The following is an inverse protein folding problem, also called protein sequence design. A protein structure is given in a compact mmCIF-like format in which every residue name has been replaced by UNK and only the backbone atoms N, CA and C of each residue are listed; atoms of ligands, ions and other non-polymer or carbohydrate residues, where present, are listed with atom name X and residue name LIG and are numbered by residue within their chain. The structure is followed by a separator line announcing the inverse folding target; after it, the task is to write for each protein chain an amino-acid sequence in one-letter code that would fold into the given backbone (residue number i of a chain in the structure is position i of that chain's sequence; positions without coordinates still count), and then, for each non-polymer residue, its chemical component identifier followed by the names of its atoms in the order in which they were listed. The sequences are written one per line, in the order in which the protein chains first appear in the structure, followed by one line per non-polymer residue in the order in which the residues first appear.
data_IF_440377311103
#
_entry.id   IF_440377311103
#
_cell.length_a   1.000
_cell.length_b   1.000
_cell.length_c   1.000
_cell.angle_alpha   90.00
_cell.angle_beta   90.00
_cell.angle_gamma   90.00
#
_symmetry.space_group_name_H-M   'P 1'
#
loop_
_entity.id
_entity.type
_entity.pdbx_description
1 polymer ?
#
# COMPACT_ATOMS: atom_id res chain seq x y z
N UNK A 1 29.72 16.28 26.07
CA UNK A 1 29.33 14.35 25.17
C UNK A 1 27.75 14.39 24.80
N UNK A 2 27.32 13.98 23.89
CA UNK A 2 26.29 13.50 22.88
C UNK A 2 25.57 12.73 23.72
N UNK A 3 24.25 12.19 24.15
CA UNK A 3 23.54 11.00 24.27
C UNK A 3 23.93 9.98 23.63
N UNK A 4 24.10 8.48 23.28
CA UNK A 4 24.17 7.56 22.74
C UNK A 4 23.04 6.91 23.22
N UNK A 5 22.85 5.68 22.16
CA UNK A 5 21.53 4.59 22.39
C UNK A 5 21.86 4.00 23.53
N UNK A 6 22.84 3.76 23.72
CA UNK A 6 23.97 3.02 24.93
C UNK A 6 24.37 3.51 26.28
N UNK A 7 24.19 4.91 26.47
CA UNK A 7 24.34 5.96 27.43
C UNK A 7 23.86 7.46 27.31
N UNK A 8 23.15 7.54 28.94
CA UNK A 8 22.83 8.64 29.05
C UNK A 8 23.65 9.90 29.55
N UNK A 9 23.78 10.87 29.18
CA UNK A 9 24.73 11.82 29.43
C UNK A 9 23.96 12.50 30.79
N UNK A 10 24.18 13.04 31.91
CA UNK A 10 23.23 13.09 32.89
C UNK A 10 24.52 14.17 33.95
N UNK A 11 24.82 15.35 33.90
CA UNK A 11 25.97 15.91 34.65
C UNK A 11 27.53 15.86 33.93
N UNK A 12 27.41 15.49 32.76
CA UNK A 12 28.96 14.97 32.43
C UNK A 12 29.16 13.74 32.53
N UNK A 13 28.44 13.09 33.27
CA UNK A 13 29.14 11.62 33.64
C UNK A 13 27.81 10.46 32.60
N UNK A 14 28.49 9.57 31.92
CA UNK A 14 27.95 8.61 31.37
C UNK A 14 27.48 7.63 32.44
N UNK A 15 26.17 7.69 32.03
CA UNK A 15 25.37 6.11 33.11
C UNK A 15 24.81 4.99 31.50
N UNK A 16 25.53 4.15 31.96
CA UNK A 16 24.93 2.98 30.95
C UNK A 16 23.79 2.65 31.09
N UNK A 17 22.93 2.64 30.32
CA UNK A 17 21.57 1.68 29.95
C UNK A 17 21.53 0.41 30.04
N UNK A 18 21.09 -0.43 30.88
CA UNK A 18 20.47 -1.51 30.83
C UNK A 18 20.47 -2.20 29.30
N UNK A 19 21.71 -3.16 28.98
CA UNK A 19 21.87 -3.63 27.98
C UNK A 19 20.53 -4.65 27.81
N UNK A 20 19.36 -4.14 27.57
CA UNK A 20 18.28 -4.82 26.80
C UNK A 20 17.73 -4.34 25.40
N UNK A 21 18.23 -5.20 24.89
CA UNK A 21 17.79 -5.10 23.33
C UNK A 21 16.73 -4.16 22.97
N UNK A 22 15.67 -4.21 23.62
CA UNK A 22 14.21 -3.78 22.86
C UNK A 22 14.35 -2.46 23.86
N UNK A 23 14.73 -1.93 24.50
CA UNK A 23 14.87 -0.63 25.62
C UNK A 23 16.00 0.12 24.99
N UNK A 24 16.70 -0.29 24.52
CA UNK A 24 18.16 -0.09 23.94
C UNK A 24 17.51 0.45 21.83
N UNK A 25 16.63 -0.25 21.28
CA UNK A 25 15.88 0.10 20.36
C UNK A 25 14.75 1.28 20.59
N UNK A 26 13.75 1.16 21.53
CA UNK A 26 13.15 2.83 22.00
C UNK A 26 14.13 3.59 22.22
N UNK A 27 15.09 4.12 23.04
CA UNK A 27 15.91 5.07 22.78
C UNK A 27 16.72 5.04 21.74
N UNK A 28 17.02 4.93 21.00
CA UNK A 28 17.47 4.81 20.05
C UNK A 28 16.74 5.66 18.84
N UNK A 29 15.66 5.26 18.89
CA UNK A 29 14.30 5.54 18.18
C UNK A 29 14.17 7.11 18.33
N UNK A 30 14.17 7.44 19.71
CA UNK A 30 13.70 8.03 20.85
C UNK A 30 14.85 9.37 19.88
N UNK A 31 16.02 9.21 20.45
CA UNK A 31 17.13 9.72 19.84
C UNK A 31 17.34 10.50 18.44
N UNK A 32 16.75 9.53 17.80
CA UNK A 32 17.00 9.63 16.16
C UNK A 32 15.47 10.71 16.09
N UNK A 33 14.59 10.57 16.33
CA UNK A 33 13.38 11.83 16.53
C UNK A 33 13.86 12.96 16.78
N UNK A 34 14.26 13.16 18.09
CA UNK A 34 14.71 14.51 18.47
C UNK A 34 16.29 14.93 18.08
N UNK A 35 16.58 14.08 17.31
CA UNK A 35 18.12 14.24 16.66
C UNK A 35 19.58 15.49 17.31
N UNK A 36 19.18 14.23 18.48
CA UNK A 36 20.19 14.33 19.26
C UNK A 36 21.10 13.65 19.58
N UNK A 37 21.13 12.65 18.89
CA UNK A 37 22.36 11.41 19.25
C UNK A 37 23.36 11.78 18.69
N UNK A 38 24.65 11.36 19.23
CA UNK A 38 25.60 11.31 19.47
C UNK A 38 26.33 9.81 18.60
N UNK A 39 27.13 10.00 17.83
CA UNK A 39 28.18 9.20 17.37
C UNK A 39 28.33 8.15 18.40
N UNK A 40 27.86 6.90 18.32
CA UNK A 40 28.56 5.93 19.03
C UNK A 40 29.53 5.14 19.11
N UNK A 41 30.48 5.27 19.98
CA UNK A 41 31.67 4.54 19.88
C UNK A 41 32.14 3.30 20.78
N UNK A 42 32.99 2.25 20.50
CA UNK A 42 32.66 1.30 21.41
C UNK A 42 33.81 1.07 22.06
N UNK A 43 34.53 2.12 22.38
CA UNK A 43 35.88 2.18 23.06
C UNK A 43 35.05 3.08 24.88
N UNK A 44 34.04 4.18 24.14
CA UNK A 44 33.34 4.47 25.20
C UNK A 44 32.58 3.52 26.06
N UNK A 45 32.10 2.88 25.04
CA UNK A 45 31.07 1.86 25.78
C UNK A 45 31.78 1.12 26.74
N UNK A 46 32.57 0.74 26.73
CA UNK A 46 34.11 -0.34 27.24
C UNK A 46 34.02 0.76 28.58
N UNK A 47 34.65 1.67 28.40
CA UNK A 47 34.73 2.92 29.36
C UNK A 47 33.48 3.12 30.24
N UNK A 48 32.44 3.10 29.74
CA UNK A 48 31.12 3.39 30.56
C UNK A 48 30.82 2.17 31.52
N UNK A 49 31.15 1.17 31.00
CA UNK A 49 30.96 -0.53 31.98
C UNK A 49 29.52 -0.17 31.08
N UNK A 50 29.43 -0.36 29.97
CA UNK A 50 28.45 -0.79 29.37
C UNK A 50 28.65 -2.20 28.93
N UNK A 51 29.33 -2.89 28.31
CA UNK A 51 30.12 -4.00 27.80
C UNK A 51 31.57 -4.03 28.25
N UNK A 52 31.86 -5.47 28.26
CA UNK A 52 33.82 -6.00 28.72
C UNK A 52 34.19 -5.31 27.92
N UNK A 53 33.71 -6.14 26.31
CA UNK A 53 34.75 -5.78 24.97
C UNK A 53 33.98 -5.37 23.76
N UNK A 54 34.25 -5.21 22.61
CA UNK A 54 34.13 -5.16 21.15
C UNK A 54 33.48 -6.16 20.63
N UNK A 55 33.52 -7.13 21.20
CA UNK A 55 32.39 -8.53 20.60
C UNK A 55 31.10 -8.40 20.79
N UNK A 56 31.12 -8.20 22.56
CA UNK A 56 29.85 -7.85 23.10
C UNK A 56 29.00 -6.78 22.51
N UNK A 57 29.97 -5.45 22.18
CA UNK A 57 29.38 -4.20 21.48
C UNK A 57 28.86 -4.53 20.47
N UNK A 58 29.27 -5.07 19.51
CA UNK A 58 28.71 -5.50 18.44
C UNK A 58 27.38 -6.41 17.95
N UNK A 59 27.64 -7.48 19.57
CA UNK A 59 26.56 -8.19 19.48
C UNK A 59 25.29 -7.90 19.99
N UNK A 60 24.95 -6.56 21.38
CA UNK A 60 23.74 -5.93 21.27
C UNK A 60 23.80 -4.88 20.75
N UNK A 61 24.66 -4.32 19.44
CA UNK A 61 24.24 -3.23 18.92
C UNK A 61 23.92 -4.44 17.29
N UNK A 62 23.93 -4.98 16.96
CA UNK A 62 23.47 -6.13 16.18
C UNK A 62 21.86 -6.65 16.90
N UNK A 63 21.90 -7.01 17.33
CA UNK A 63 20.17 -7.71 18.01
C UNK A 63 19.41 -6.44 18.32
N UNK A 64 20.36 -5.36 18.72
CA UNK A 64 19.10 -4.23 18.94
C UNK A 64 18.85 -3.25 17.23
N UNK A 65 19.86 -3.45 16.28
CA UNK A 65 19.79 -2.99 15.09
C UNK A 65 18.78 -3.85 14.65
N UNK A 66 18.37 -5.29 14.82
CA UNK A 66 17.08 -6.23 14.06
C UNK A 66 15.80 -5.66 14.84
N UNK A 67 15.89 -5.60 15.78
CA UNK A 67 14.72 -4.69 16.54
C UNK A 67 14.04 -4.00 15.91
N UNK A 68 14.94 -3.13 15.66
CA UNK A 68 14.93 -1.61 15.23
C UNK A 68 14.02 -1.84 13.78
N UNK A 69 14.99 -3.05 12.74
CA UNK A 69 14.52 -3.26 11.53
C UNK A 69 13.01 -3.86 11.82
N UNK A 70 13.19 -4.86 12.45
CA UNK A 70 11.60 -5.53 12.76
C UNK A 70 10.41 -4.65 12.65
N UNK A 71 10.56 -3.57 13.89
CA UNK A 71 9.89 -2.68 14.32
C UNK A 71 9.11 -1.34 12.51
N UNK A 72 10.25 -1.38 12.56
CA UNK A 72 10.14 -0.76 11.20
C UNK A 72 9.31 -1.18 9.92
N UNK A 73 9.80 -2.15 9.39
CA UNK A 73 9.14 -3.00 8.71
C UNK A 73 7.72 -3.46 9.10
N UNK A 74 7.26 -3.61 10.27
CA UNK A 74 6.49 -4.14 11.00
C UNK A 74 4.99 -2.72 10.46
N UNK A 75 5.90 -1.99 11.42
CA UNK A 75 5.20 -0.14 10.43
C UNK A 75 4.94 0.11 9.70
N UNK A 76 6.00 -0.54 8.59
CA UNK A 76 5.85 -0.45 7.20
C UNK A 76 4.66 -1.39 6.41
N UNK A 77 4.81 -2.54 6.59
CA UNK A 77 3.89 -3.50 6.67
C UNK A 77 2.07 -3.39 6.36
N UNK A 78 2.20 -2.76 7.53
CA UNK A 78 0.99 -2.23 8.43
C UNK A 78 0.45 -1.56 8.12
N UNK A 79 1.26 0.25 7.53
CA UNK A 79 0.69 1.41 6.57
C UNK A 79 0.50 1.06 5.64
N UNK A 80 -0.74 0.15 5.57
CA UNK A 80 -2.13 0.32 4.51
C UNK A 80 -1.58 -0.07 2.70
N UNK A 81 -0.30 -0.25 2.55
CA UNK A 81 0.33 -0.90 0.87
C UNK A 81 -0.31 -1.91 0.69
N UNK A 82 -0.03 -3.23 1.26
CA UNK A 82 -0.87 -4.94 0.75
C UNK A 82 -2.11 -4.09 0.32
N UNK A 83 -3.28 -3.34 1.17
CA UNK A 83 -4.79 -3.44 1.02
C UNK A 83 -4.70 -2.34 -0.22
N UNK A 84 -3.79 -1.31 -0.40
CA UNK A 84 -4.19 -0.50 -1.43
C UNK A 84 -3.97 -1.20 -3.06
N UNK A 85 -3.15 -2.05 -3.02
CA UNK A 85 -2.27 -3.20 -4.33
C UNK A 85 -3.40 -3.36 -4.40
N UNK A 86 -4.02 -4.62 -3.63
CA UNK A 86 -5.58 -5.49 -3.65
C UNK A 86 -6.82 -4.83 -4.26
N UNK A 87 -7.01 -3.44 -3.61
CA UNK A 87 -7.85 -2.48 -4.33
C UNK A 87 -7.62 -1.99 -5.88
N UNK A 88 -6.56 -1.93 -6.04
CA UNK A 88 -6.41 -1.60 -7.58
C UNK A 88 -6.17 -3.10 -8.39
N UNK A 89 -5.79 -3.94 -7.91
CA UNK A 89 -6.09 -5.19 -8.33
C UNK A 89 -7.53 -5.67 -8.80
N UNK A 90 -8.27 -5.98 -7.74
CA UNK A 90 -9.67 -5.68 -7.70
C UNK A 90 -10.17 -4.54 -8.89
N UNK A 91 -10.23 -3.48 -8.64
CA UNK A 91 -10.19 -2.67 -9.84
C UNK A 91 -10.02 -2.75 -11.33
N UNK A 92 -9.20 -3.76 -11.93
CA UNK A 92 -8.82 -4.11 -12.90
C UNK A 92 -9.20 -5.62 -13.05
N UNK A 93 -9.74 -6.09 -12.19
CA UNK A 93 -10.52 -7.39 -11.99
C UNK A 93 -12.41 -7.40 -12.74
N UNK A 94 -12.60 -5.94 -12.03
CA UNK A 94 -13.94 -5.55 -12.09
C UNK A 94 -13.76 -4.97 -13.84
N UNK A 95 -12.91 -4.58 -13.80
CA UNK A 95 -12.75 -3.79 -15.32
C UNK A 95 -12.93 -4.67 -16.49
N UNK A 96 -11.53 -5.94 -15.97
CA UNK A 96 -11.79 -6.85 -17.58
C UNK A 96 -13.26 -7.64 -17.47
N UNK A 97 -13.80 -8.09 -16.35
CA UNK A 97 -15.28 -8.76 -16.16
C UNK A 97 -16.39 -7.88 -16.63
N UNK A 98 -16.32 -6.67 -16.50
CA UNK A 98 -17.25 -5.71 -17.31
C UNK A 98 -17.07 -6.00 -18.95
N UNK A 99 -15.69 -6.28 -19.01
CA UNK A 99 -15.80 -5.70 -20.42
C UNK A 99 -16.41 -7.13 -21.56
N UNK A 100 -15.76 -8.23 -20.57
CA UNK A 100 -16.05 -9.64 -21.21
C UNK A 100 -17.43 -9.89 -21.16
N UNK A 101 -18.18 -9.55 -20.11
CA UNK A 101 -19.77 -9.46 -19.90
C UNK A 101 -20.53 -8.80 -21.09
N UNK A 102 -19.97 -7.25 -21.13
CA UNK A 102 -20.59 -6.81 -22.36
C UNK A 102 -20.80 -7.29 -23.41
N UNK A 103 -19.08 -8.13 -24.19
CA UNK A 103 -19.31 -8.79 -25.19
C UNK A 103 -19.91 -10.38 -25.45
N UNK A 104 -20.01 -10.63 -24.29
CA UNK A 104 -21.10 -11.48 -24.30
C UNK A 104 -22.33 -11.55 -24.71
N UNK A 105 -22.83 -10.54 -23.74
CA UNK A 105 -24.50 -9.69 -24.11
C UNK A 105 -24.48 -9.55 -25.23
N UNK A 106 -23.67 -8.74 -26.12
CA UNK A 106 -23.67 -8.20 -27.46
C UNK A 106 -23.90 -9.50 -28.20
N UNK A 107 -23.00 -10.36 -28.26
CA UNK A 107 -23.07 -11.73 -28.85
C UNK A 107 -24.18 -12.79 -28.44
N UNK A 108 -24.65 -13.23 -27.73
CA UNK A 108 -26.12 -13.52 -27.08
C UNK A 108 -27.17 -12.69 -28.37
N UNK A 109 -27.00 -11.34 -27.87
CA UNK A 109 -28.55 -10.13 -28.59
C UNK A 109 -28.01 -10.59 -30.07
N UNK A 110 -27.11 -10.25 -30.96
CA UNK A 110 -27.34 -11.09 -32.36
C UNK A 110 -27.44 -12.19 -32.59
N UNK A 111 -27.31 -13.43 -31.95
CA UNK A 111 -27.99 -14.76 -32.38
C UNK A 111 -29.72 -14.64 -32.35
N UNK A 112 -29.87 -13.61 -31.91
CA UNK A 112 -31.87 -13.64 -31.52
C UNK A 112 -31.58 -12.50 -32.59
N UNK A 113 -31.27 -11.68 -32.87
CA UNK A 113 -31.40 -10.40 -33.73
C UNK A 113 -30.63 -10.64 -35.17
N UNK A 114 -30.92 -11.37 -35.66
CA UNK A 114 -30.24 -11.31 -37.44
C UNK A 114 -30.19 -10.05 -37.83
N UNK A 115 -30.39 -9.26 -37.88
CA UNK A 115 -31.03 -7.86 -38.73
C UNK A 115 -29.59 -6.75 -38.21
N UNK A 116 -29.11 -7.16 -36.59
CA UNK A 116 -28.35 -6.61 -36.03
C UNK A 116 -26.77 -6.65 -36.67
N UNK A 117 -26.77 -5.80 -37.34
CA UNK A 117 -25.37 -6.40 -38.51
C UNK A 117 -24.09 -6.16 -37.74
N UNK A 118 -23.15 -6.81 -37.82
CA UNK A 118 -21.84 -6.60 -37.81
C UNK A 118 -20.71 -5.29 -38.26
N UNK A 119 -21.71 -4.75 -38.75
CA UNK A 119 -21.64 -3.44 -39.34
C UNK A 119 -22.36 -2.00 -38.86
N UNK A 120 -22.93 -2.80 -38.14
CA UNK A 120 -23.51 -1.18 -37.25
C UNK A 120 -22.45 -1.41 -36.04
N UNK A 121 -21.64 -0.02 -35.85
CA UNK A 121 -20.88 0.08 -34.96
C UNK A 121 -21.31 0.46 -33.28
N UNK A 122 -21.06 -0.69 -33.00
CA UNK A 122 -21.48 -1.05 -31.30
C UNK A 122 -21.52 0.41 -30.79
N UNK A 123 -21.59 1.10 -29.96
CA UNK A 123 -21.53 2.10 -29.27
C UNK A 123 -20.71 1.60 -28.08
N UNK A 124 -19.74 2.02 -27.49
CA UNK A 124 -19.08 1.30 -25.98
C UNK A 124 -19.87 1.95 -24.93
N UNK A 125 -19.86 0.60 -24.08
CA UNK A 125 -20.16 1.07 -22.70
C UNK A 125 -21.73 1.15 -22.81
N UNK A 126 -22.39 1.85 -21.64
CA UNK A 126 -23.48 2.37 -21.25
C UNK A 126 -24.38 2.35 -22.43
N UNK A 127 -24.67 2.72 -23.48
CA UNK A 127 -25.00 3.08 -24.74
C UNK A 127 -25.42 1.66 -25.71
N UNK A 128 -24.38 0.83 -25.12
CA UNK A 128 -24.71 -0.48 -25.96
C UNK A 128 -25.36 -1.16 -25.09
N UNK A 129 -25.64 -1.55 -23.86
CA UNK A 129 -26.26 -1.28 -22.73
C UNK A 129 -27.64 -1.07 -22.88
N UNK A 130 -28.09 0.27 -23.13
CA UNK A 130 -29.61 0.69 -23.12
C UNK A 130 -30.44 0.33 -24.80
N UNK A 131 -29.22 -0.02 -25.85
CA UNK A 131 -29.52 -0.32 -27.02
C UNK A 131 -30.04 -1.83 -27.05
N UNK A 132 -29.15 -2.37 -26.31
CA UNK A 132 -29.50 -3.83 -26.17
C UNK A 132 -31.04 -4.31 -25.76
N UNK A 133 -31.27 -3.34 -24.72
CA UNK A 133 -32.55 -3.90 -23.63
C UNK A 133 -33.19 -3.67 -24.44
N UNK A 134 -33.71 -2.96 -25.54
CA UNK A 134 -35.00 -2.57 -26.85
C UNK A 134 -35.13 -3.65 -27.64
N UNK A 135 -34.37 -5.30 -27.07
CA UNK A 135 -34.76 -6.26 -28.36
C UNK A 135 -34.32 -7.50 -27.45
N UNK A 136 -34.47 -7.37 -26.48
CA UNK A 136 -33.83 -8.58 -25.96
C UNK A 136 -34.65 -9.13 -24.75
N UNK A 137 -34.60 -10.53 -24.32
CA UNK A 137 -35.74 -11.48 -23.23
C UNK A 137 -34.82 -10.69 -22.26
N UNK A 138 -36.30 -10.99 -20.93
CA UNK A 138 -35.78 -11.15 -19.84
C UNK A 138 -34.00 -11.41 -18.91
N UNK A 139 -34.01 -12.42 -19.35
CA UNK A 139 -32.62 -12.76 -18.77
C UNK A 139 -31.38 -12.20 -19.32
N UNK A 140 -31.92 -11.62 -20.49
CA UNK A 140 -30.85 -10.77 -21.07
C UNK A 140 -30.41 -9.28 -20.25
N UNK A 141 -31.62 -8.84 -19.94
CA UNK A 141 -31.79 -7.87 -19.36
C UNK A 141 -31.29 -7.71 -17.92
N UNK A 142 -31.68 -8.53 -17.00
CA UNK A 142 -30.81 -9.12 -15.79
C UNK A 142 -29.27 -8.98 -15.65
N UNK A 143 -28.95 -9.73 -16.66
CA UNK A 143 -27.77 -9.88 -16.69
C UNK A 143 -26.24 -8.20 -17.34
N UNK A 144 -27.61 -7.19 -18.23
CA UNK A 144 -27.49 -6.46 -18.62
C UNK A 144 -27.29 -4.97 -17.53
N UNK A 145 -28.20 -5.36 -16.13
CA UNK A 145 -28.33 -4.31 -15.13
C UNK A 145 -27.26 -5.00 -14.34
N UNK A 146 -26.64 -6.46 -14.16
CA UNK A 146 -25.81 -6.62 -13.02
C UNK A 146 -24.44 -6.20 -13.64
N UNK A 147 -24.03 -6.00 -15.30
CA UNK A 147 -23.07 -5.31 -15.62
C UNK A 147 -23.27 -3.81 -15.46
N UNK A 148 -24.31 -3.17 -15.25
CA UNK A 148 -24.44 -1.51 -14.98
C UNK A 148 -24.12 -1.13 -13.59
N UNK A 149 -24.53 -2.46 -12.41
CA UNK A 149 -24.15 -2.37 -10.48
C UNK A 149 -22.69 -3.01 -10.92
N UNK A 150 -21.99 -3.44 -11.87
CA UNK A 150 -20.71 -3.49 -11.18
C UNK A 150 -20.33 -2.88 -12.14
N UNK A 151 -20.45 -1.72 -12.85
CA UNK A 151 -20.09 -0.25 -13.43
C UNK A 151 -19.91 0.48 -12.14
N UNK A 152 -21.00 0.65 -11.25
CA UNK A 152 -20.94 1.75 -10.39
C UNK A 152 -20.35 1.71 -9.76
N UNK A 153 -20.13 0.01 -8.94
CA UNK A 153 -19.31 -0.27 -8.14
C UNK A 153 -18.23 -0.05 -8.18
N UNK A 154 -17.23 -0.53 -8.96
CA UNK A 154 -16.01 -0.17 -10.19
C UNK A 154 -15.51 1.62 -10.16
N UNK A 155 -16.87 2.16 -9.80
CA UNK A 155 -16.69 3.52 -10.06
C UNK A 155 -16.12 3.98 -9.12
N UNK A 156 -17.30 3.54 -7.39
CA UNK A 156 -17.29 3.23 -6.42
C UNK A 156 -15.36 3.07 -5.47
N UNK A 157 -15.23 2.04 -6.12
CA UNK A 157 -13.97 1.75 -5.72
C UNK A 157 -13.14 2.44 -6.01
N UNK A 158 -13.20 2.87 -7.86
CA UNK A 158 -12.17 4.13 -7.98
C UNK A 158 -11.75 4.99 -7.01
N UNK A 159 -12.98 5.53 -6.85
CA UNK A 159 -13.29 6.69 -5.35
C UNK A 159 -12.19 6.46 -4.43
N UNK A 160 -12.56 5.11 -3.86
CA UNK A 160 -11.96 4.79 -2.32
C UNK A 160 -9.94 4.75 -2.66
N UNK A 161 -10.15 3.92 -3.89
CA UNK A 161 -8.90 3.50 -3.79
C UNK A 161 -7.92 4.91 -3.86
N UNK A 162 -8.59 6.06 -5.03
CA UNK A 162 -8.04 7.57 -5.39
C UNK A 162 -7.78 8.16 -3.67
N UNK A 163 -8.79 7.92 -2.30
CA UNK A 163 -9.01 8.61 -1.93
C UNK A 163 -8.00 7.98 -0.67
N UNK A 164 -7.89 6.58 -0.30
CA UNK A 164 -6.43 5.78 0.34
C UNK A 164 -4.66 6.16 -0.40
N UNK A 165 -5.12 6.45 -1.77
CA UNK A 165 -3.62 7.35 -2.43
C UNK A 165 -3.48 7.96 -1.86
N UNK A 166 -4.37 9.06 -1.47
CA UNK A 166 -3.97 10.43 -0.97
C UNK A 166 -3.63 10.27 0.33
N UNK A 167 -3.75 9.63 0.96
CA UNK A 167 -2.99 9.52 2.50
C UNK A 167 -2.38 8.31 2.59
N UNK A 168 -1.56 7.44 1.84
CA UNK A 168 -0.63 6.62 1.71
C UNK A 168 0.53 7.54 0.77
N UNK A 169 0.29 7.05 -0.13
CA UNK A 169 1.58 8.10 -1.14
C UNK A 169 1.20 9.58 -1.88
N UNK A 170 1.31 10.79 -0.08
CA UNK A 170 0.27 12.53 -0.82
C UNK A 170 0.87 12.88 -2.34
N UNK A 171 2.60 12.86 -2.04
CA UNK A 171 3.56 13.10 -2.93
C UNK A 171 2.82 12.61 -4.55
N UNK A 172 3.04 11.71 -4.86
CA UNK A 172 2.94 10.90 -5.95
C UNK A 172 1.69 11.46 -6.39
N UNK A 173 0.39 11.15 -5.38
CA UNK A 173 -1.14 11.42 -5.71
C UNK A 173 -1.00 13.01 -6.37
N UNK A 174 -0.31 14.01 -5.35
CA UNK A 174 -0.17 15.12 -5.66
C UNK A 174 -0.16 15.54 -7.84
N UNK A 175 0.90 14.93 -8.06
CA UNK A 175 0.95 14.68 -9.20
C UNK A 175 0.90 14.18 -10.31
N UNK A 176 0.28 12.81 -10.43
CA UNK A 176 -0.55 11.99 -11.16
C UNK A 176 -1.42 11.74 -10.59
N UNK A 177 -1.96 12.26 -9.77
CA UNK A 177 -3.99 12.07 -9.12
C UNK A 177 -3.73 10.97 -8.73
N UNK A 178 -4.63 10.72 -7.52
CA UNK A 178 -4.56 9.44 -6.43
C UNK A 178 -4.78 8.03 -7.34
N UNK A 179 -5.40 7.69 -8.10
CA UNK A 179 -5.84 6.85 -8.87
C UNK A 179 -4.68 6.28 -9.77
N UNK A 180 -4.02 7.05 -9.98
CA UNK A 180 -2.96 6.96 -10.91
C UNK A 180 -1.63 6.53 -9.82
N UNK A 181 -1.03 7.46 -8.94
CA UNK A 181 -0.19 6.74 -8.32
C UNK A 181 -0.25 5.51 -7.49
N UNK A 182 -1.96 5.51 -7.06
CA UNK A 182 -1.96 3.59 -6.72
C UNK A 182 -1.70 2.56 -7.78
N UNK A 183 -1.93 3.18 -9.08
CA UNK A 183 -1.60 1.81 -10.13
C UNK A 183 0.01 1.66 -10.38
N UNK A 184 0.83 3.26 -10.02
CA UNK A 184 2.37 2.72 -10.33
C UNK A 184 3.05 2.06 -9.05
N UNK A 185 1.91 2.39 -7.91
CA UNK A 185 2.66 1.62 -6.40
C UNK A 185 2.21 0.10 -6.76
N UNK A 186 0.93 -0.28 -7.20
CA UNK A 186 0.69 -1.53 -7.25
C UNK A 186 1.45 -2.31 -8.68
N UNK A 187 2.24 -2.07 -9.55
CA UNK A 187 2.95 -2.15 -10.48
C UNK A 187 4.27 -2.35 -10.20
N UNK A 188 4.91 -1.51 -9.10
CA UNK A 188 6.13 -1.65 -8.67
C UNK A 188 6.13 -2.53 -7.30
N UNK A 189 5.38 -3.06 -7.01
CA UNK A 189 5.16 -4.46 -6.35
C UNK A 189 5.02 -3.97 -4.43
N UNK A 190 4.68 -2.46 -4.20
CA UNK A 190 4.83 -1.98 -2.91
C UNK A 190 6.03 -0.59 -2.34
#
# INVERSE_FOLDING_TARGET
MKPTWFCAVEGGACHPVSPIPARLAERAEQLDADGTAGMPDWELAVECGFVEDRSQYLAVLHETALLIAEARLERALVADSPELIRMVRMLEEIDSAVNHLSERAVDWYRSVNPGFSRKSMVPPGKKVRDLLRGGSCEALQDILDAIDQLSERRSALAKQVSLKAAGVLPNCSALAGGLVAARIAAEAGG
#
